data_IF_293917592767
#
_entry.id   IF_293917592767
#
_cell.length_a   1.000
_cell.length_b   1.000
_cell.length_c   1.000
_cell.angle_alpha   90.00
_cell.angle_beta   90.00
_cell.angle_gamma   90.00
#
_symmetry.space_group_name_H-M   'P 1'
#
loop_
_entity.id
_entity.type
_entity.pdbx_description
1 polymer ?
#
# COMPACT_ATOMS: atom_id res chain seq x y z
N UNK A 1 23.92 9.02 4.35
CA UNK A 1 23.33 8.71 4.93
C UNK A 1 22.80 6.94 4.52
N UNK A 2 22.44 6.22 5.83
CA UNK A 2 22.17 4.80 5.40
C UNK A 2 20.33 4.30 5.21
N UNK A 3 20.32 3.59 4.26
CA UNK A 3 18.77 2.92 4.25
C UNK A 3 18.49 2.49 5.48
N UNK A 4 17.19 2.88 6.04
CA UNK A 4 16.48 2.20 7.33
C UNK A 4 16.31 0.82 7.45
N UNK A 5 16.06 0.26 5.88
CA UNK A 5 15.53 -1.27 5.83
C UNK A 5 16.63 -2.12 5.34
N UNK A 6 18.00 -1.31 4.81
CA UNK A 6 19.10 -2.32 4.64
C UNK A 6 19.20 -3.82 5.32
N UNK A 7 19.30 -3.90 6.23
CA UNK A 7 19.15 -5.00 6.63
C UNK A 7 18.46 -5.86 6.45
N UNK A 8 16.82 -5.72 6.98
CA UNK A 8 15.57 -6.29 6.31
C UNK A 8 15.58 -7.01 4.91
N UNK A 9 15.73 -5.69 4.00
CA UNK A 9 16.02 -6.10 2.77
C UNK A 9 16.63 -7.37 2.31
N UNK A 10 18.43 -7.33 2.14
CA UNK A 10 19.53 -8.01 2.41
C UNK A 10 18.92 -9.64 2.93
N UNK A 11 18.47 -9.48 4.22
CA UNK A 11 18.29 -10.82 4.95
C UNK A 11 16.57 -11.58 4.31
N UNK A 12 15.81 -10.53 3.67
CA UNK A 12 14.82 -10.92 3.54
C UNK A 12 14.76 -12.36 2.20
N UNK A 13 13.84 -13.50 2.44
CA UNK A 13 13.60 -14.49 1.42
C UNK A 13 11.96 -14.67 1.54
N UNK A 14 11.51 -15.33 0.36
CA UNK A 14 10.83 -16.05 -0.11
C UNK A 14 10.08 -16.87 0.56
N UNK A 15 9.23 -16.75 0.74
CA UNK A 15 8.26 -17.86 2.03
C UNK A 15 7.79 -18.79 0.61
N UNK A 16 7.91 -20.18 1.05
CA UNK A 16 7.32 -21.15 -0.03
C UNK A 16 5.60 -21.16 -0.49
N UNK A 17 4.90 -19.79 -0.16
CA UNK A 17 3.79 -19.79 -0.12
C UNK A 17 3.76 -18.72 -1.77
N UNK A 18 4.94 -18.19 -1.74
CA UNK A 18 5.37 -17.20 -2.53
C UNK A 18 5.68 -17.09 -4.10
N UNK A 19 6.31 -19.00 -3.93
CA UNK A 19 6.69 -19.55 -4.79
C UNK A 19 6.11 -20.73 -5.54
N UNK A 20 5.07 -20.96 -4.79
CA UNK A 20 4.02 -22.04 -5.57
C UNK A 20 3.53 -21.30 -6.47
N UNK A 21 2.95 -22.03 -7.82
CA UNK A 21 2.36 -21.77 -8.58
C UNK A 21 1.22 -21.99 -8.09
N UNK A 22 0.38 -20.95 -8.65
CA UNK A 22 -1.18 -20.77 -7.92
C UNK A 22 -2.00 -20.07 -9.37
N UNK A 23 -3.15 -20.68 -9.64
CA UNK A 23 -4.21 -20.10 -10.56
C UNK A 23 -4.59 -18.40 -10.23
N UNK A 24 -4.33 -17.93 -11.24
CA UNK A 24 -4.66 -16.28 -11.12
C UNK A 24 -6.02 -16.22 -10.96
N UNK A 25 -6.14 -15.69 -10.03
CA UNK A 25 -7.01 -15.04 -9.82
C UNK A 25 -7.56 -13.54 -10.26
N UNK A 26 -9.24 -13.92 -10.95
CA UNK A 26 -9.69 -12.81 -11.79
C UNK A 26 -9.75 -11.50 -10.55
N UNK A 27 -9.53 -10.14 -11.07
CA UNK A 27 -10.10 -9.14 -10.40
C UNK A 27 -11.71 -8.99 -10.44
N UNK A 28 -12.23 -8.39 -9.61
CA UNK A 28 -13.49 -8.33 -9.40
C UNK A 28 -14.06 -7.29 -10.43
N UNK A 29 -15.05 -7.40 -10.52
CA UNK A 29 -15.85 -6.13 -11.39
C UNK A 29 -15.95 -4.96 -10.62
N UNK A 30 -15.73 -3.22 -11.51
CA UNK A 30 -15.97 -2.06 -10.44
C UNK A 30 -17.18 -2.44 -10.02
N UNK A 31 -17.99 -2.73 -10.58
CA UNK A 31 -19.51 -2.83 -9.30
C UNK A 31 -19.40 -3.76 -8.29
N UNK A 32 -18.23 -4.59 -7.83
CA UNK A 32 -18.50 -5.77 -6.72
C UNK A 32 -17.17 -5.16 -6.01
N UNK A 33 -16.32 -4.04 -6.18
CA UNK A 33 -15.22 -3.66 -5.49
C UNK A 33 -15.75 -2.53 -4.99
N UNK A 34 -15.13 -2.49 -3.21
CA UNK A 34 -15.66 -1.33 -2.29
C UNK A 34 -14.62 -0.60 -2.42
N UNK A 35 -15.07 0.81 -3.68
CA UNK A 35 -14.19 1.58 -3.40
C UNK A 35 -14.24 2.24 -1.68
N UNK A 36 -13.04 2.99 -1.42
CA UNK A 36 -12.48 3.76 -0.42
C UNK A 36 -12.01 4.91 -0.39
N UNK A 37 -12.40 6.48 -0.35
CA UNK A 37 -11.75 6.84 -0.07
C UNK A 37 -10.89 7.68 1.39
N UNK A 38 -9.98 8.11 1.23
CA UNK A 38 -9.45 8.10 2.35
C UNK A 38 -8.50 9.52 2.70
N UNK A 39 -8.94 10.82 3.63
CA UNK A 39 -8.21 11.80 3.92
C UNK A 39 -8.36 11.89 5.46
N UNK A 40 -8.63 11.58 6.12
CA UNK A 40 -8.59 11.47 7.45
C UNK A 40 -8.29 10.32 8.18
N UNK A 41 -7.16 10.32 9.80
CA UNK A 41 -6.68 9.44 10.26
C UNK A 41 -7.54 8.48 10.96
N UNK A 42 -8.50 8.71 11.12
CA UNK A 42 -9.95 8.09 11.38
C UNK A 42 -10.03 6.67 10.45
N UNK A 43 -10.12 7.27 8.84
CA UNK A 43 -10.25 6.01 7.72
C UNK A 43 -8.84 5.63 7.53
N UNK A 44 -7.75 6.50 7.70
CA UNK A 44 -6.55 5.57 7.45
C UNK A 44 -6.59 4.54 8.68
N UNK A 45 -7.02 4.65 9.78
CA UNK A 45 -6.69 3.63 11.01
C UNK A 45 -7.36 2.33 10.32
N UNK A 46 -9.04 2.53 10.08
CA UNK A 46 -9.78 1.79 9.62
C UNK A 46 -9.71 0.90 8.63
N UNK A 47 -8.64 1.53 7.64
CA UNK A 47 -8.04 0.82 6.57
C UNK A 47 -6.75 -0.25 7.21
N UNK A 48 -6.38 -0.03 7.87
CA UNK A 48 -4.43 -0.32 8.62
C UNK A 48 -5.11 -1.56 9.26
N UNK A 49 -6.32 -1.60 9.77
CA UNK A 49 -6.99 -2.94 10.46
C UNK A 49 -7.30 -4.12 9.21
N UNK A 50 -7.51 -3.41 7.90
CA UNK A 50 -7.97 -4.40 7.11
C UNK A 50 -6.93 -4.87 6.04
N UNK A 51 -5.96 -4.11 5.73
CA UNK A 51 -5.00 -4.05 5.15
C UNK A 51 -3.64 -5.18 5.46
N UNK A 52 -3.57 -4.96 6.80
CA UNK A 52 -2.73 -5.90 7.52
C UNK A 52 -2.92 -7.30 7.53
N UNK A 53 -4.32 -7.70 7.12
CA UNK A 53 -4.68 -9.03 6.78
C UNK A 53 -4.87 -10.04 6.11
N UNK A 54 -4.17 -9.23 5.02
CA UNK A 54 -4.12 -9.28 3.05
C UNK A 54 -2.34 -10.07 2.83
N UNK A 55 -2.88 -10.73 2.36
CA UNK A 55 -1.70 -11.98 1.63
C UNK A 55 -0.62 -10.42 0.66
N UNK A 56 -1.13 -9.87 -0.31
CA UNK A 56 -0.82 -8.95 -0.93
C UNK A 56 -1.87 -8.00 -1.23
N UNK A 57 -1.07 -7.19 -1.70
CA UNK A 57 -1.47 -5.60 -1.87
C UNK A 57 -0.90 -5.15 -3.39
N UNK A 58 -1.93 -4.48 -4.36
CA UNK A 58 -0.88 -3.78 -5.13
C UNK A 58 -0.81 -2.10 -4.82
N UNK A 59 -0.01 -1.31 -4.99
CA UNK A 59 0.39 0.31 -4.56
C UNK A 59 0.72 0.89 -5.58
N UNK A 60 0.18 1.72 -6.12
CA UNK A 60 0.44 2.81 -7.02
C UNK A 60 0.73 4.47 -6.41
N UNK A 61 1.25 5.22 -7.37
CA UNK A 61 1.08 6.76 -6.51
C UNK A 61 1.00 7.94 -7.54
N UNK A 62 0.30 9.24 -7.24
CA UNK A 62 0.11 10.06 -8.09
C UNK A 62 1.27 11.00 -7.78
N UNK A 63 2.12 11.32 -8.61
CA UNK A 63 2.57 12.37 -8.15
C UNK A 63 2.81 13.97 -9.16
N UNK A 64 3.24 15.56 -8.57
CA UNK A 64 2.88 16.37 -9.05
C UNK A 64 4.58 17.03 -8.84
N UNK A 65 4.89 17.34 -10.18
CA UNK A 65 6.21 18.08 -10.64
C UNK A 65 6.37 19.55 -11.42
N UNK A 66 5.17 19.67 -11.62
CA UNK A 66 5.26 21.17 -12.22
C UNK A 66 5.13 22.24 -11.45
N UNK A 67 4.52 22.55 -10.49
CA UNK A 67 4.80 23.63 -9.44
C UNK A 67 5.76 22.90 -7.99
N UNK A 68 6.53 22.30 -8.03
CA UNK A 68 7.47 21.72 -6.88
C UNK A 68 8.90 21.67 -7.32
N UNK A 69 10.16 21.89 -6.77
CA UNK A 69 11.06 21.59 -6.71
C UNK A 69 11.79 20.65 -7.10
N UNK A 70 11.44 19.68 -6.24
CA UNK A 70 11.82 18.19 -5.93
C UNK A 70 10.80 17.52 -6.04
N UNK A 71 9.36 17.71 -6.49
CA UNK A 71 7.67 17.28 -6.63
C UNK A 71 7.21 16.96 -5.64
N UNK A 72 5.95 16.10 -5.22
CA UNK A 72 5.07 15.48 -4.02
C UNK A 72 4.58 14.44 -4.61
N UNK A 73 4.24 13.06 -3.96
CA UNK A 73 2.87 12.24 -4.02
C UNK A 73 1.62 13.10 -3.58
N UNK A 74 0.94 13.36 -4.39
CA UNK A 74 -0.52 13.89 -4.07
C UNK A 74 -1.43 12.95 -3.59
N UNK A 75 -1.35 11.69 -4.33
CA UNK A 75 -1.93 10.54 -4.24
C UNK A 75 -1.40 8.90 -3.69
N UNK A 76 -2.13 8.27 -3.03
CA UNK A 76 -1.51 6.70 -3.01
C UNK A 76 -3.05 5.33 -3.17
N UNK A 77 -2.93 5.21 -4.13
CA UNK A 77 -3.69 3.92 -4.79
C UNK A 77 -3.07 3.03 -4.07
N UNK A 78 -4.29 2.28 -3.50
CA UNK A 78 -3.78 0.77 -2.96
C UNK A 78 -5.03 -0.28 -3.58
N UNK A 79 -4.97 -1.38 -3.79
CA UNK A 79 -5.55 -2.59 -3.86
C UNK A 79 -5.74 -3.93 -3.11
N UNK A 80 -6.40 -4.09 -2.28
CA UNK A 80 -6.64 -5.54 -2.07
C UNK A 80 -7.42 -6.51 -2.95
N UNK A 81 -7.56 -7.57 -3.07
CA UNK A 81 -8.78 -8.55 -3.83
C UNK A 81 -9.98 -8.00 -3.64
N UNK A 82 -10.74 -7.18 -2.64
CA UNK A 82 -11.95 -7.37 -2.60
C UNK A 82 -11.99 -5.64 -2.10
N UNK A 83 -11.21 -4.81 -2.14
CA UNK A 83 -11.26 -3.64 -1.99
C UNK A 83 -10.19 -2.56 -2.74
N UNK A 84 -10.98 -1.44 -3.09
CA UNK A 84 -9.85 -0.02 -3.60
C UNK A 84 -10.25 1.30 -2.48
N UNK A 85 -8.38 1.64 -2.23
CA UNK A 85 -8.29 2.60 -1.65
C UNK A 85 -7.89 4.03 -2.68
N UNK A 86 -8.40 4.72 -2.31
CA UNK A 86 -7.56 6.02 -2.69
C UNK A 86 -7.75 6.99 -2.05
N UNK A 87 -6.21 7.12 -1.33
CA UNK A 87 -5.26 8.01 -0.26
C UNK A 87 -5.06 9.23 -0.60
N UNK A 88 -5.95 10.33 0.26
CA UNK A 88 -5.12 11.79 0.06
C UNK A 88 -3.52 11.73 0.42
N UNK A 89 -2.13 12.10 -0.22
CA UNK A 89 -1.54 12.07 0.33
C UNK A 89 -1.06 13.05 1.25
N UNK A 90 -1.62 14.68 0.86
CA UNK A 90 -1.63 15.75 1.08
C UNK A 90 -2.30 16.17 2.49
N UNK A 91 -3.60 15.43 2.47
CA UNK A 91 -4.04 15.98 3.74
C UNK A 91 -3.70 14.72 4.79
N UNK A 92 -2.58 13.76 4.88
CA UNK A 92 -2.46 12.94 5.17
C UNK A 92 -0.90 12.61 5.39
N UNK A 93 0.09 13.56 5.28
CA UNK A 93 0.99 13.62 4.97
C UNK A 93 1.89 13.17 5.84
N UNK A 94 1.76 13.81 7.03
CA UNK A 94 2.37 13.67 8.76
C UNK A 94 2.02 12.27 9.07
N UNK A 95 0.61 11.61 8.85
CA UNK A 95 0.08 10.73 9.38
C UNK A 95 0.89 9.41 8.53
N UNK A 96 0.95 9.15 7.11
CA UNK A 96 1.42 8.06 6.43
C UNK A 96 2.30 7.27 6.70
N UNK A 97 3.00 7.64 7.68
CA UNK A 97 4.22 6.59 8.14
C UNK A 97 3.61 5.34 8.95
N UNK A 98 2.40 5.62 9.28
CA UNK A 98 1.66 4.48 9.60
C UNK A 98 1.59 2.87 8.44
N UNK A 99 1.97 3.32 7.22
CA UNK A 99 1.71 2.16 6.88
C UNK A 99 2.86 1.29 6.30
N UNK A 100 4.55 1.94 7.10
CA UNK A 100 5.26 1.13 7.20
C UNK A 100 5.09 -0.40 7.90
N UNK A 101 4.00 -0.28 8.78
CA UNK A 101 3.63 -1.49 9.78
C UNK A 101 2.83 -2.88 8.33
N UNK A 102 2.85 -2.27 7.19
CA UNK A 102 2.46 -3.24 6.25
C UNK A 102 3.14 -3.24 5.02
N UNK A 103 3.77 -1.73 4.51
CA UNK A 103 4.66 -1.84 3.26
C UNK A 103 5.88 -2.58 3.83
N UNK A 104 6.76 -2.39 4.84
CA UNK A 104 7.65 -3.29 5.28
C UNK A 104 7.56 -4.66 6.50
N UNK A 105 6.54 -4.98 5.92
CA UNK A 105 5.87 -6.49 6.19
C UNK A 105 6.25 -7.85 5.34
N UNK A 106 7.48 -8.55 5.47
CA UNK A 106 8.06 -9.69 4.60
C UNK A 106 6.46 -10.57 4.27
N UNK A 107 5.98 -10.39 5.02
CA UNK A 107 4.77 -11.97 5.04
C UNK A 107 3.91 -11.47 3.94
N UNK A 108 3.32 -9.94 3.81
CA UNK A 108 2.42 -9.50 2.85
C UNK A 108 3.45 -9.10 1.29
N UNK A 109 3.15 -9.66 0.34
CA UNK A 109 3.37 -9.45 -1.27
C UNK A 109 2.81 -7.64 -1.42
N UNK A 110 3.77 -6.51 -2.17
CA UNK A 110 3.21 -5.74 -2.34
C UNK A 110 3.41 -5.46 -4.10
#
# INVERSE_FOLDING_TARGET
LQNPYYREIQAFKLTHEQIQLRTPQVPKSLDDTKYVYVDCKVELNKIMDHIKLQRELAIDLEAHQFRSYYGFTCRIQMSSRTNDYLVDALALRDELHVLNNVFTDPSIVK
#
